data_IF_524080591424
#
_entry.id   IF_524080591424
#
_cell.length_a   1.000
_cell.length_b   1.000
_cell.length_c   1.000
_cell.angle_alpha   90.00
_cell.angle_beta   90.00
_cell.angle_gamma   90.00
#
_symmetry.space_group_name_H-M   'P 1'
#
loop_
_entity.id
_entity.type
_entity.pdbx_description
1 polymer ?
#
# COMPACT_ATOMS: atom_id res chain seq x y z
N UNK A 1 19.98 11.65 -10.43
CA UNK A 1 19.12 10.17 -10.59
C UNK A 1 20.33 9.23 -11.38
N UNK A 2 20.59 7.97 -9.94
CA UNK A 2 21.36 7.47 -10.98
C UNK A 2 21.33 6.38 -12.31
N UNK A 3 22.05 6.84 -13.02
CA UNK A 3 22.42 6.20 -14.53
C UNK A 3 21.78 4.58 -14.43
N UNK A 4 20.98 3.83 -15.38
CA UNK A 4 20.40 2.51 -15.51
C UNK A 4 21.96 1.98 -15.11
N UNK A 5 21.96 0.83 -15.44
CA UNK A 5 22.89 0.06 -15.60
C UNK A 5 23.31 -0.32 -17.04
N UNK A 6 22.50 -0.16 -18.01
CA UNK A 6 22.78 -0.25 -19.48
C UNK A 6 23.40 0.92 -19.50
N UNK A 7 22.95 2.34 -19.44
CA UNK A 7 23.05 3.41 -19.84
C UNK A 7 24.81 3.73 -18.97
N UNK A 8 24.93 3.03 -17.72
CA UNK A 8 26.26 3.30 -17.02
C UNK A 8 27.54 2.22 -17.94
N UNK A 9 26.94 0.99 -18.51
CA UNK A 9 28.03 0.70 -19.66
C UNK A 9 28.20 0.77 -20.49
N UNK A 10 27.45 1.56 -21.00
CA UNK A 10 27.61 2.02 -22.82
C UNK A 10 27.95 3.23 -22.42
N UNK A 11 27.74 4.34 -21.27
CA UNK A 11 29.03 5.48 -21.39
C UNK A 11 30.35 5.21 -21.27
N UNK A 12 30.42 4.21 -20.14
CA UNK A 12 31.77 3.74 -20.09
C UNK A 12 32.53 2.59 -20.98
N UNK A 13 31.97 2.06 -22.16
CA UNK A 13 32.53 1.47 -22.79
C UNK A 13 32.60 -0.02 -21.85
N UNK A 14 31.72 -0.49 -20.92
CA UNK A 14 31.90 -1.82 -20.59
C UNK A 14 31.33 -2.82 -20.80
N UNK A 15 31.76 -3.82 -20.51
CA UNK A 15 30.86 -5.10 -20.37
C UNK A 15 30.35 -5.66 -19.23
N UNK A 16 29.44 -6.43 -18.99
CA UNK A 16 29.56 -7.26 -17.76
C UNK A 16 30.09 -7.92 -18.02
N UNK A 17 31.37 -8.60 -17.15
CA UNK A 17 31.97 -9.98 -16.98
C UNK A 17 30.96 -11.19 -16.36
N UNK A 18 31.08 -12.60 -16.95
CA UNK A 18 30.13 -13.84 -16.38
C UNK A 18 30.25 -13.29 -14.89
N UNK A 19 31.09 -13.12 -13.79
CA UNK A 19 31.34 -12.70 -12.80
C UNK A 19 30.46 -11.84 -12.36
N UNK A 20 30.43 -10.42 -12.37
CA UNK A 20 30.13 -9.56 -12.03
C UNK A 20 27.93 -10.27 -12.59
N UNK A 21 27.94 -10.90 -13.98
CA UNK A 21 26.43 -10.95 -13.65
C UNK A 21 25.96 -12.00 -12.77
N UNK A 22 27.00 -12.87 -12.53
CA UNK A 22 26.45 -14.16 -11.17
C UNK A 22 26.23 -13.48 -10.17
N UNK A 23 26.66 -12.40 -9.82
CA UNK A 23 26.83 -11.79 -8.71
C UNK A 23 25.32 -11.21 -8.71
N UNK A 24 24.92 -10.24 -9.35
CA UNK A 24 23.73 -9.58 -9.57
C UNK A 24 22.34 -10.75 -9.51
N UNK A 25 22.90 -11.96 -10.51
CA UNK A 25 21.53 -12.63 -10.39
C UNK A 25 21.52 -13.03 -9.48
N UNK A 26 22.30 -14.00 -8.75
CA UNK A 26 22.33 -13.74 -7.03
C UNK A 26 21.79 -13.56 -6.31
N UNK A 27 22.68 -12.09 -6.13
CA UNK A 27 21.53 -10.99 -5.69
C UNK A 27 20.18 -10.63 -5.68
N UNK A 28 19.65 -10.35 -7.27
CA UNK A 28 18.11 -10.58 -7.40
C UNK A 28 17.43 -11.78 -7.27
N UNK A 29 17.90 -13.13 -7.03
CA UNK A 29 17.38 -14.11 -6.65
C UNK A 29 17.00 -14.00 -5.24
N UNK A 30 18.37 -13.96 -4.15
CA UNK A 30 17.88 -13.71 -2.43
C UNK A 30 16.79 -12.48 -2.62
N UNK A 31 17.23 -11.51 -3.22
CA UNK A 31 16.25 -10.00 -2.99
C UNK A 31 14.67 -10.92 -3.20
N UNK A 32 14.71 -11.65 -4.50
CA UNK A 32 13.39 -12.51 -4.51
C UNK A 32 12.66 -13.21 -3.78
N UNK A 33 13.45 -14.07 -3.56
CA UNK A 33 13.13 -15.13 -1.95
C UNK A 33 12.92 -14.11 -1.27
N UNK A 34 13.18 -13.01 -0.53
CA UNK A 34 13.59 -12.64 0.45
C UNK A 34 11.68 -11.29 0.38
N UNK A 35 11.47 -11.11 -0.80
CA UNK A 35 10.24 -10.48 -1.50
C UNK A 35 9.38 -11.63 -0.95
N UNK A 36 9.44 -12.47 -1.38
CA UNK A 36 8.46 -14.02 -2.01
C UNK A 36 7.88 -14.28 -0.18
N UNK A 37 8.95 -14.05 0.86
CA UNK A 37 8.20 -13.98 1.88
C UNK A 37 7.34 -13.07 2.62
N UNK A 38 7.03 -12.13 2.05
CA UNK A 38 6.27 -10.62 2.51
C UNK A 38 4.93 -10.69 1.55
N UNK A 39 5.32 -10.73 0.42
CA UNK A 39 4.61 -10.73 -0.89
C UNK A 39 4.48 -12.15 -1.18
N UNK A 40 3.02 -12.75 -0.99
CA UNK A 40 2.73 -14.04 -1.49
C UNK A 40 2.65 -13.76 -3.06
N UNK A 41 3.22 -15.08 -4.11
CA UNK A 41 3.17 -14.74 -5.45
C UNK A 41 1.87 -14.48 -6.17
N UNK A 42 1.82 -12.66 -6.08
CA UNK A 42 0.45 -12.42 -6.98
C UNK A 42 0.25 -12.56 -8.14
N UNK A 43 1.14 -13.53 -8.96
CA UNK A 43 0.78 -14.27 -10.38
C UNK A 43 0.57 -15.54 -10.31
N UNK A 44 0.30 -16.51 -9.25
CA UNK A 44 0.60 -18.07 -9.01
C UNK A 44 -0.65 -18.69 -8.89
N UNK A 45 -1.72 -18.09 -9.09
CA UNK A 45 -3.31 -18.63 -9.00
C UNK A 45 -4.70 -17.74 -9.59
N UNK A 46 -4.27 -16.72 -10.70
CA UNK A 46 -5.86 -15.97 -10.89
C UNK A 46 -6.21 -15.67 -10.11
N UNK A 47 -6.40 -16.34 -8.75
CA UNK A 47 -7.26 -16.21 -7.62
C UNK A 47 -8.25 -14.87 -7.62
N UNK A 48 -6.94 -13.55 -7.29
CA UNK A 48 -7.06 -11.89 -7.45
C UNK A 48 -7.51 -11.48 -8.59
N UNK A 49 -8.10 -12.34 -9.61
CA UNK A 49 -7.94 -11.61 -10.77
C UNK A 49 -9.69 -10.96 -10.86
N UNK A 50 -10.74 -11.35 -9.88
CA UNK A 50 -12.21 -10.73 -9.58
C UNK A 50 -11.40 -9.61 -9.28
N UNK A 51 -10.77 -8.93 -9.29
CA UNK A 51 -10.78 -7.35 -8.51
C UNK A 51 -10.57 -7.02 -10.09
N UNK A 52 -9.92 -7.30 -10.54
CA UNK A 52 -9.54 -6.43 -12.19
C UNK A 52 -11.10 -6.91 -12.97
N UNK A 53 -11.11 -8.08 -13.00
CA UNK A 53 -12.53 -8.35 -13.83
C UNK A 53 -13.51 -9.19 -13.51
N UNK A 54 -14.75 -8.54 -12.33
CA UNK A 54 -15.15 -8.45 -11.91
C UNK A 54 -16.50 -9.07 -12.53
N UNK A 55 -16.49 -9.02 -13.83
CA UNK A 55 -17.98 -9.00 -14.47
C UNK A 55 -17.65 -10.29 -15.13
N UNK A 56 -16.14 -11.38 -15.10
CA UNK A 56 -15.99 -12.78 -15.98
C UNK A 56 -16.65 -13.78 -15.10
N UNK A 57 -16.95 -14.20 -16.12
CA UNK A 57 -17.74 -15.81 -15.80
C UNK A 57 -16.61 -16.74 -15.23
N UNK A 58 -15.51 -16.91 -15.27
CA UNK A 58 -14.70 -18.11 -15.11
C UNK A 58 -13.55 -17.61 -14.20
N UNK A 59 -13.69 -16.99 -13.11
CA UNK A 59 -12.98 -16.47 -12.34
C UNK A 59 -13.17 -17.51 -10.75
N UNK A 60 -12.77 -17.75 -10.15
CA UNK A 60 -12.66 -18.84 -8.90
C UNK A 60 -12.43 -17.49 -7.97
N UNK A 61 -13.37 -17.63 -6.58
CA UNK A 61 -13.03 -16.70 -5.56
C UNK A 61 -13.02 -17.47 -4.08
N UNK A 62 -12.51 -18.45 -4.29
CA UNK A 62 -12.86 -19.80 -2.65
C UNK A 62 -12.05 -18.83 -2.28
N UNK A 63 -11.33 -17.70 -1.67
CA UNK A 63 -10.84 -17.36 -0.43
C UNK A 63 -12.23 -15.73 -0.02
N UNK A 64 -12.61 -15.62 -0.55
CA UNK A 64 -14.12 -14.67 -0.30
C UNK A 64 -14.51 -15.36 0.93
N UNK A 65 -15.13 -14.42 1.31
CA UNK A 65 -16.37 -14.86 2.55
C UNK A 65 -17.22 -14.91 1.67
N UNK A 66 -18.33 -15.55 2.10
CA UNK A 66 -19.83 -16.37 1.67
C UNK A 66 -20.78 -14.84 1.01
N UNK A 67 -20.86 -13.74 2.37
CA UNK A 67 -21.25 -13.10 2.30
C UNK A 67 -20.46 -11.97 1.56
N UNK A 68 -19.44 -11.79 0.97
CA UNK A 68 -18.51 -11.00 0.13
C UNK A 68 -19.38 -12.13 -1.01
N UNK A 69 -19.14 -13.11 -1.73
CA UNK A 69 -18.97 -13.32 -2.59
C UNK A 69 -20.83 -13.43 -3.28
N UNK A 70 -22.20 -13.71 -2.14
CA UNK A 70 -22.95 -12.76 -2.53
C UNK A 70 -22.92 -11.27 -3.20
N UNK A 71 -22.51 -10.59 -2.65
CA UNK A 71 -22.55 -8.86 -3.13
C UNK A 71 -21.59 -9.05 -4.60
N UNK A 72 -20.68 -9.84 -5.01
CA UNK A 72 -19.89 -9.83 -5.84
C UNK A 72 -20.79 -10.81 -7.04
N UNK A 73 -21.37 -11.58 -6.28
CA UNK A 73 -22.87 -11.53 -7.41
C UNK A 73 -23.85 -11.16 -7.93
N UNK A 74 -24.49 -10.54 -6.87
CA UNK A 74 -25.26 -8.94 -7.57
C UNK A 74 -24.66 -7.57 -8.52
N UNK A 75 -22.84 -7.54 -8.03
CA UNK A 75 -22.45 -6.57 -8.95
C UNK A 75 -22.62 -7.06 -10.56
N UNK A 76 -21.79 -8.68 -10.07
CA UNK A 76 -21.73 -9.22 -11.96
C UNK A 76 -22.75 -9.25 -12.49
N UNK A 77 -23.90 -9.48 -12.40
CA UNK A 77 -25.72 -9.64 -12.60
C UNK A 77 -26.00 -8.15 -13.09
N UNK A 78 -25.51 -7.01 -12.47
CA UNK A 78 -25.74 -5.47 -13.34
C UNK A 78 -25.17 -5.11 -14.25
N UNK A 79 -25.78 -5.48 -15.02
CA UNK A 79 -25.26 -4.79 -16.33
C UNK A 79 -25.01 -2.62 -16.84
N UNK A 80 -25.63 -1.60 -15.46
CA UNK A 80 -25.39 -0.63 -14.84
C UNK A 80 -23.97 -0.78 -14.80
N UNK A 81 -23.55 -1.39 -13.49
CA UNK A 81 -22.17 -1.58 -13.14
C UNK A 81 -20.83 -2.41 -13.92
N UNK A 82 -21.36 -2.98 -14.66
CA UNK A 82 -20.12 -3.34 -16.01
C UNK A 82 -20.20 -2.13 -16.79
N UNK A 83 -21.42 -1.56 -16.83
CA UNK A 83 -20.87 -0.25 -17.89
C UNK A 83 -20.34 0.71 -17.72
N UNK A 84 -20.11 1.22 -16.07
CA UNK A 84 -19.74 2.16 -15.03
C UNK A 84 -18.05 1.02 -15.13
N UNK A 85 -18.14 -0.12 -14.77
CA UNK A 85 -16.21 -0.05 -14.21
C UNK A 85 -15.96 -0.27 -16.00
N UNK A 86 -16.46 0.09 -17.01
CA UNK A 86 -15.50 0.04 -18.29
C UNK A 86 -15.17 1.78 -18.49
N UNK A 87 -16.20 2.51 -17.59
CA UNK A 87 -15.96 3.85 -17.91
C UNK A 87 -14.61 4.49 -16.97
N UNK A 88 -14.47 3.98 -15.42
CA UNK A 88 -13.80 3.99 -14.53
C UNK A 88 -12.52 3.47 -14.70
N UNK A 89 -11.60 4.56 -13.81
CA UNK A 89 -11.04 3.47 -13.39
C UNK A 89 -10.64 2.38 -12.20
N UNK A 90 -10.35 1.56 -12.12
CA UNK A 90 -10.31 0.37 -11.15
C UNK A 90 -10.73 0.79 -9.72
N UNK A 91 -9.76 1.66 -9.35
CA UNK A 91 -9.65 2.41 -7.50
C UNK A 91 -11.15 2.68 -7.66
N UNK A 92 -11.31 3.97 -8.55
CA UNK A 92 -12.44 4.53 -8.10
C UNK A 92 -14.14 3.90 -8.27
N UNK A 93 -14.14 2.64 -9.62
CA UNK A 93 -15.14 1.96 -9.68
C UNK A 93 -15.33 0.72 -7.84
N UNK A 94 -14.50 0.86 -7.36
CA UNK A 94 -14.61 -0.42 -6.06
C UNK A 94 -14.92 0.80 -5.03
N UNK A 95 -14.46 2.01 -4.66
CA UNK A 95 -14.34 2.92 -3.37
C UNK A 95 -15.73 3.34 -3.66
N UNK A 96 -16.64 3.80 -5.15
CA UNK A 96 -18.05 3.90 -5.10
C UNK A 96 -18.94 3.04 -4.46
N UNK A 97 -18.82 1.76 -4.34
CA UNK A 97 -19.14 0.46 -4.10
C UNK A 97 -19.02 0.34 -2.35
N UNK A 98 -18.27 1.47 -1.38
CA UNK A 98 -18.10 1.01 0.07
C UNK A 98 -19.95 1.10 -0.04
N UNK A 99 -20.87 1.77 0.13
CA UNK A 99 -22.13 1.94 0.71
C UNK A 99 -22.75 0.72 0.50
N UNK A 100 -22.88 0.53 -0.89
CA UNK A 100 -23.93 -1.04 -1.11
C UNK A 100 -23.05 -2.08 -1.15
N UNK A 101 -21.94 -2.15 -1.19
CA UNK A 101 -20.87 -3.74 -1.19
C UNK A 101 -19.71 -3.63 -0.51
N UNK A 102 -20.03 -3.11 0.71
CA UNK A 102 -18.71 -3.02 2.10
C UNK A 102 -18.10 -4.38 2.43
N UNK A 103 -18.48 -4.82 2.19
CA UNK A 103 -17.66 -6.64 1.84
C UNK A 103 -17.10 -6.91 0.91
N UNK A 104 -17.48 -7.05 -0.23
CA UNK A 104 -16.64 -6.98 -1.33
C UNK A 104 -15.56 -6.01 -1.54
N UNK A 105 -15.76 -5.15 -1.23
CA UNK A 105 -14.91 -3.50 -1.35
C UNK A 105 -13.89 -3.98 0.19
N UNK A 106 -13.95 -4.10 0.73
CA UNK A 106 -13.04 -4.96 2.21
C UNK A 106 -12.13 -5.77 1.47
N UNK A 107 -12.51 -6.80 0.59
CA UNK A 107 -11.84 -7.73 0.11
C UNK A 107 -10.88 -6.89 -1.49
N UNK A 108 -11.74 -6.37 -2.22
CA UNK A 108 -10.86 -5.55 -3.09
C UNK A 108 -10.03 -4.85 -2.28
N UNK A 109 -9.83 -3.99 -1.80
CA UNK A 109 -9.32 -3.06 -1.01
C UNK A 109 -7.71 -4.03 -0.64
N UNK A 110 -8.03 -5.06 0.01
CA UNK A 110 -6.75 -5.68 0.34
C UNK A 110 -6.23 -6.15 -0.75
N UNK A 111 -6.57 -6.65 -2.14
CA UNK A 111 -5.93 -7.20 -2.88
C UNK A 111 -5.26 -5.56 -3.91
N UNK A 112 -5.57 -4.64 -3.52
CA UNK A 112 -5.20 -3.27 -4.40
C UNK A 112 -4.40 -3.14 -3.52
N UNK A 113 -3.79 -2.63 -2.10
CA UNK A 113 -3.48 -2.09 -1.78
C UNK A 113 -2.47 -2.49 -0.71
N UNK A 114 -1.92 -3.42 -0.97
CA UNK A 114 -0.82 -4.39 -0.27
C UNK A 114 0.15 -3.88 0.63
N UNK A 115 0.36 -2.65 -0.50
CA UNK A 115 1.76 -1.86 0.11
C UNK A 115 1.50 -0.67 0.48
N UNK A 116 0.56 -0.05 0.76
CA UNK A 116 0.49 0.96 1.45
C UNK A 116 0.03 1.01 2.96
N UNK A 117 -0.79 0.11 3.43
CA UNK A 117 -0.30 -0.20 5.00
C UNK A 117 0.94 -0.97 5.36
N UNK A 118 1.77 -1.64 4.50
CA UNK A 118 2.81 -2.13 4.78
C UNK A 118 3.90 -0.81 5.31
N UNK A 119 4.11 -0.25 3.80
CA UNK A 119 4.70 1.20 4.05
C UNK A 119 4.43 2.05 5.29
N UNK A 120 3.10 2.29 5.30
CA UNK A 120 3.07 3.03 6.05
C UNK A 120 3.04 2.38 7.59
N UNK A 121 3.04 1.61 7.74
CA UNK A 121 3.43 0.34 9.27
C UNK A 121 5.21 0.90 9.11
N UNK A 122 5.66 0.54 8.40
CA UNK A 122 7.31 0.29 8.54
C UNK A 122 7.96 1.78 8.68
N UNK A 123 7.09 2.81 7.80
CA UNK A 123 7.12 4.30 7.88
C UNK A 123 7.29 4.88 9.42
N UNK A 124 5.48 4.23 9.95
CA UNK A 124 5.21 4.69 11.49
C UNK A 124 6.60 3.64 12.37
N UNK A 125 6.86 3.03 12.43
CA UNK A 125 8.05 2.30 13.05
C UNK A 125 8.88 2.95 13.24
N UNK A 126 9.65 3.41 12.23
CA UNK A 126 10.49 4.25 11.68
C UNK A 126 10.97 5.12 12.51
N UNK A 127 9.26 6.40 12.28
CA UNK A 127 9.14 7.47 13.11
C UNK A 127 9.20 7.14 14.45
N UNK A 128 8.70 6.11 15.04
CA UNK A 128 8.07 5.81 16.54
C UNK A 128 9.87 5.63 17.22
N UNK A 129 10.56 4.43 16.16
CA UNK A 129 12.14 4.70 16.84
C UNK A 129 12.72 5.99 17.01
N UNK A 130 12.63 6.98 16.05
CA UNK A 130 12.60 7.95 16.41
C UNK A 130 12.37 8.66 17.67
N UNK A 131 11.57 9.06 17.41
CA UNK A 131 10.33 9.58 18.85
C UNK A 131 11.21 9.24 20.23
N UNK A 132 11.17 7.76 19.81
CA UNK A 132 11.43 6.74 21.80
C UNK A 132 12.72 7.52 21.53
N UNK A 133 14.07 7.28 21.02
CA UNK A 133 15.17 7.59 20.89
C UNK A 133 15.59 9.03 21.81
N UNK A 134 14.49 9.78 21.07
CA UNK A 134 14.99 11.83 21.37
C UNK A 134 14.12 12.48 22.65
N UNK A 135 12.90 11.51 22.89
CA UNK A 135 12.51 11.74 24.23
C UNK A 135 12.66 10.75 25.23
N UNK A 136 13.21 9.68 25.44
CA UNK A 136 13.85 8.77 25.96
C UNK A 136 12.92 8.75 27.81
N UNK A 137 12.39 9.78 28.29
CA UNK A 137 11.79 9.99 29.33
C UNK A 137 10.26 10.17 30.17
N UNK A 138 9.82 11.10 28.98
CA UNK A 138 8.73 11.51 29.15
C UNK A 138 7.70 11.78 28.40
N UNK A 139 6.97 10.63 27.57
CA UNK A 139 6.00 10.64 26.53
C UNK A 139 4.92 9.72 27.03
N UNK A 140 3.73 10.09 27.13
CA UNK A 140 2.64 9.41 27.39
C UNK A 140 2.30 9.05 26.40
N UNK A 141 1.37 7.54 26.33
CA UNK A 141 1.18 6.93 25.16
C UNK A 141 0.16 7.41 24.43
N UNK A 142 -0.93 8.79 24.96
CA UNK A 142 -1.30 9.72 24.05
C UNK A 142 -0.63 10.73 23.11
N UNK A 143 0.37 11.44 24.00
CA UNK A 143 1.42 12.16 23.10
C UNK A 143 2.13 11.27 21.99
N UNK A 144 2.37 9.91 22.19
CA UNK A 144 3.26 9.23 21.28
C UNK A 144 2.33 8.77 19.97
N UNK A 145 0.83 8.70 20.20
CA UNK A 145 0.06 8.52 18.96
C UNK A 145 -0.29 10.15 18.20
N UNK A 146 -0.46 10.77 19.06
CA UNK A 146 -0.53 12.31 18.28
C UNK A 146 0.62 13.00 17.00
N UNK A 147 1.92 12.48 17.69
CA UNK A 147 3.40 12.84 16.93
C UNK A 147 3.10 11.94 16.13
N UNK A 148 3.13 10.40 15.75
CA UNK A 148 3.01 9.46 15.30
C UNK A 148 1.95 9.94 13.78
N UNK A 149 0.75 10.31 14.24
CA UNK A 149 0.01 10.68 13.31
C UNK A 149 0.58 11.85 12.25
N UNK A 150 0.77 12.91 12.95
CA UNK A 150 1.68 14.29 12.33
C UNK A 150 3.03 13.90 11.43
N UNK A 151 3.64 12.51 11.62
CA UNK A 151 4.60 12.40 11.43
C UNK A 151 4.89 11.80 10.01
N UNK A 152 3.59 11.05 10.10
CA UNK A 152 3.23 9.97 8.76
C UNK A 152 2.49 10.10 7.83
N UNK A 153 1.58 11.44 8.53
CA UNK A 153 0.45 11.63 7.66
C UNK A 153 0.78 13.27 6.75
N UNK A 154 0.52 13.26 5.50
CA UNK A 154 0.57 14.50 4.87
C UNK A 154 -0.42 15.57 5.22
N UNK A 155 -1.14 15.49 6.46
CA UNK A 155 -1.68 16.44 6.86
C UNK A 155 -1.28 17.74 7.47
N UNK A 156 -1.27 18.60 7.12
CA UNK A 156 -0.72 19.99 7.30
C UNK A 156 -1.54 20.33 8.46
N UNK A 157 -0.49 20.90 9.92
CA UNK A 157 -1.40 21.05 11.00
C UNK A 157 -1.54 22.81 11.05
N UNK A 158 -2.96 23.22 11.11
CA UNK A 158 -3.19 24.44 11.09
C UNK A 158 -2.91 25.51 12.50
N UNK A 159 -1.08 25.75 12.08
CA UNK A 159 -0.55 26.09 12.96
C UNK A 159 -1.22 27.57 13.69
N UNK A 160 -2.04 28.58 12.80
CA UNK A 160 -2.64 29.94 13.42
C UNK A 160 -3.89 29.63 14.32
N UNK A 161 -4.34 28.22 13.76
CA UNK A 161 -5.53 27.79 15.11
C UNK A 161 -4.64 27.20 16.25
N UNK A 162 -3.96 26.30 16.28
CA UNK A 162 -3.36 26.16 16.99
C UNK A 162 -2.50 26.94 18.51
N UNK A 163 -1.95 28.01 17.72
CA UNK A 163 -1.35 29.45 18.45
C UNK A 163 -2.36 30.32 19.08
N UNK A 164 -3.51 29.86 18.76
CA UNK A 164 -4.69 30.99 18.87
C UNK A 164 -5.18 30.69 20.32
N UNK A 165 -5.00 29.10 20.29
CA UNK A 165 -5.78 28.25 21.23
C UNK A 165 -4.64 27.93 22.62
N UNK A 166 -3.31 28.30 22.29
CA UNK A 166 -2.68 27.51 23.00
C UNK A 166 -2.22 29.01 24.16
N UNK A 167 -2.97 28.27 25.58
CA UNK A 167 -2.55 29.44 26.87
C UNK A 167 -1.08 29.54 26.84
N UNK A 168 -0.47 30.55 26.72
CA UNK A 168 1.14 30.87 27.06
C UNK A 168 1.03 31.04 28.47
N UNK A 169 1.88 30.06 28.97
CA UNK A 169 2.62 30.01 30.12
C UNK A 169 3.89 31.26 30.34
N UNK A 170 3.40 32.43 30.85
CA UNK A 170 4.86 33.34 31.24
C UNK A 170 5.18 32.96 32.73
N UNK A 171 6.49 31.83 32.05
CA UNK A 171 7.17 32.11 33.11
C UNK A 171 7.70 33.35 33.76
N UNK A 172 8.25 33.58 34.84
CA UNK A 172 8.36 34.76 35.83
C UNK A 172 9.71 34.98 35.11
#
# INVERSE_FOLDING_TARGET
MFPSLHDFLTVNELSITISVSSVITDHMSSMLKFLSKYFPNLNKNNEQNWVKIPFSISLKYDHIPWAAKEQLIEIREDSTLETEFNEKELTEFWLRRQQEYPLILKAALLILMPFASTYLCETAFSQLQIIKNKHRSCISQQSLEANLRISVSNITPDINMLCKNMQAHPSH
#
